data_IF_221815533461
#
_entry.id   IF_221815533461
#
_cell.length_a   1.000
_cell.length_b   1.000
_cell.length_c   1.000
_cell.angle_alpha   90.00
_cell.angle_beta   90.00
_cell.angle_gamma   90.00
#
_symmetry.space_group_name_H-M   'P 1'
#
loop_
_entity.id
_entity.type
_entity.pdbx_description
1 polymer ?
#
# COMPACT_ATOMS: atom_id res chain seq x y z
N UNK A 1 -2.41 -19.99 -1.04
CA UNK A 1 -1.93 -21.71 -1.74
C UNK A 1 -0.47 -21.16 -2.68
N UNK A 2 -0.55 -20.56 -3.27
CA UNK A 2 0.34 -20.02 -4.44
C UNK A 2 1.93 -19.63 -3.42
N UNK A 3 1.49 -18.67 -2.72
CA UNK A 3 2.63 -18.34 -2.17
C UNK A 3 3.66 -19.79 -1.53
N UNK A 4 2.58 -20.72 -0.81
CA UNK A 4 3.16 -21.71 0.00
C UNK A 4 3.96 -22.91 -1.42
N UNK A 5 3.62 -22.87 -2.47
CA UNK A 5 3.56 -23.91 -3.26
C UNK A 5 4.88 -22.74 -4.15
N UNK A 6 5.03 -21.79 -4.35
CA UNK A 6 6.36 -20.82 -4.86
C UNK A 6 7.85 -21.40 -4.15
N UNK A 7 7.03 -21.04 -2.64
CA UNK A 7 8.25 -20.96 -1.41
C UNK A 7 8.83 -22.99 -1.29
N UNK A 8 7.60 -23.51 -1.00
CA UNK A 8 8.03 -24.82 -0.12
C UNK A 8 7.91 -25.99 -1.58
N UNK A 9 7.29 -25.90 -2.60
CA UNK A 9 7.51 -27.39 -3.60
C UNK A 9 8.31 -26.94 -5.02
N UNK A 10 8.23 -25.26 -5.38
CA UNK A 10 9.21 -25.25 -5.81
C UNK A 10 10.74 -24.60 -5.60
N UNK A 11 10.95 -24.12 -4.43
CA UNK A 11 11.87 -23.70 -3.87
C UNK A 11 12.10 -22.41 -4.14
N UNK A 12 11.36 -21.51 -4.65
CA UNK A 12 11.57 -20.16 -5.29
C UNK A 12 11.66 -18.79 -4.33
N UNK A 13 12.97 -18.27 -4.53
CA UNK A 13 13.11 -16.72 -3.28
C UNK A 13 11.14 -16.05 -2.95
N UNK A 14 10.99 -15.85 -2.03
CA UNK A 14 9.51 -15.42 -1.67
C UNK A 14 9.36 -14.10 -1.91
N UNK A 15 10.79 -12.87 -1.68
CA UNK A 15 10.62 -12.06 -2.12
C UNK A 15 9.97 -12.03 -4.11
N UNK A 16 10.66 -12.33 -4.34
CA UNK A 16 10.37 -12.54 -6.21
C UNK A 16 9.08 -13.04 -6.27
N UNK A 17 8.01 -13.75 -5.45
CA UNK A 17 7.13 -13.98 -5.84
C UNK A 17 5.71 -12.88 -4.95
N UNK A 18 6.52 -12.02 -3.97
CA UNK A 18 5.60 -11.30 -3.27
C UNK A 18 5.77 -9.82 -4.70
N UNK A 19 6.83 -9.72 -5.50
CA UNK A 19 6.81 -8.73 -6.17
C UNK A 19 5.78 -9.16 -7.26
N UNK A 20 5.98 -10.13 -8.05
CA UNK A 20 5.43 -10.39 -8.94
C UNK A 20 3.55 -10.28 -8.35
N UNK A 21 3.19 -10.78 -7.38
CA UNK A 21 1.99 -10.69 -7.10
C UNK A 21 1.49 -8.85 -6.91
N UNK A 22 2.63 -8.34 -5.87
CA UNK A 22 2.07 -6.93 -6.29
C UNK A 22 1.91 -6.39 -7.60
N UNK A 23 2.71 -6.63 -8.84
CA UNK A 23 2.38 -6.40 -9.86
C UNK A 23 1.09 -6.58 -10.52
N UNK A 24 0.79 -7.46 -10.28
CA UNK A 24 -0.84 -7.87 -10.41
C UNK A 24 -2.04 -7.41 -9.82
N UNK A 25 -1.89 -7.30 -8.79
CA UNK A 25 -3.15 -6.68 -7.58
C UNK A 25 -3.53 -5.09 -8.21
N UNK A 26 -5.37 -5.02 -7.89
CA UNK A 26 -5.64 -4.31 -8.74
C UNK A 26 -5.91 -3.68 -7.36
N UNK A 27 -5.75 -3.77 -6.12
CA UNK A 27 -5.89 -3.41 -4.78
C UNK A 27 -4.86 -3.58 -3.97
N UNK A 28 -3.55 -3.56 -4.39
CA UNK A 28 -2.54 -4.19 -4.16
C UNK A 28 -1.90 -2.86 -3.10
N UNK A 29 -1.67 -3.50 -2.14
CA UNK A 29 -0.85 -2.42 -0.88
C UNK A 29 0.29 -2.99 -0.44
N UNK A 30 1.65 -2.61 -0.52
CA UNK A 30 3.08 -3.02 -0.36
C UNK A 30 2.93 -3.36 1.27
N UNK A 31 2.44 -2.91 1.97
CA UNK A 31 2.33 -3.37 3.28
C UNK A 31 2.16 -4.71 3.66
N UNK A 32 1.11 -4.66 3.48
CA UNK A 32 0.15 -6.36 3.29
C UNK A 32 0.48 -7.34 2.57
N UNK A 33 0.47 -6.94 1.45
CA UNK A 33 1.30 -7.95 0.25
C UNK A 33 2.32 -8.48 1.06
N UNK A 34 3.39 -7.73 1.46
CA UNK A 34 5.06 -8.21 1.92
C UNK A 34 5.01 -8.65 3.09
N UNK A 35 3.99 -8.53 4.20
CA UNK A 35 3.59 -9.23 5.40
C UNK A 35 3.05 -10.47 5.41
N UNK A 36 1.77 -10.59 4.21
CA UNK A 36 0.94 -11.85 3.95
C UNK A 36 2.39 -13.10 3.52
N UNK A 37 3.30 -12.10 2.71
CA UNK A 37 4.02 -13.55 2.06
C UNK A 37 5.37 -13.85 3.22
N UNK A 38 5.61 -13.02 3.97
CA UNK A 38 6.46 -13.53 5.21
C UNK A 38 5.46 -14.15 6.08
N UNK A 39 4.03 -13.83 6.65
CA UNK A 39 3.78 -15.03 6.93
C UNK A 39 3.23 -16.29 6.49
N UNK A 40 3.24 -16.60 5.26
CA UNK A 40 3.10 -17.65 4.67
C UNK A 40 4.93 -18.66 4.90
N UNK A 41 5.51 -17.46 4.02
CA UNK A 41 7.41 -18.38 4.82
C UNK A 41 7.36 -18.31 6.37
N UNK A 42 7.07 -18.30 6.98
CA UNK A 42 7.17 -18.06 8.55
C UNK A 42 8.19 -17.39 9.32
N UNK A 43 8.40 -16.47 8.57
CA UNK A 43 9.27 -15.04 9.11
C UNK A 43 8.52 -14.02 9.82
N UNK A 44 7.16 -13.99 9.87
CA UNK A 44 6.29 -12.91 10.44
C UNK A 44 6.16 -13.78 12.18
N UNK A 45 5.75 -14.95 12.57
CA UNK A 45 5.46 -15.79 13.40
C UNK A 45 6.60 -17.02 13.16
N UNK A 46 7.77 -16.73 14.14
CA UNK A 46 9.47 -17.74 13.88
C UNK A 46 8.70 -19.04 13.77
N UNK A 47 8.91 -19.99 13.18
CA UNK A 47 8.81 -21.12 12.91
C UNK A 47 7.29 -21.78 12.41
N UNK A 48 6.67 -20.67 12.06
CA UNK A 48 5.15 -21.15 11.88
C UNK A 48 5.18 -21.09 9.87
N UNK A 49 5.77 -21.95 9.59
CA UNK A 49 5.45 -21.59 7.66
C UNK A 49 3.86 -22.50 7.80
N UNK A 50 3.58 -21.86 6.78
CA UNK A 50 1.83 -22.19 5.86
C UNK A 50 2.52 -23.49 4.75
N UNK A 51 2.31 -24.06 5.34
CA UNK A 51 2.29 -25.36 4.27
C UNK A 51 1.02 -25.39 3.19
N UNK A 52 1.02 -25.39 2.04
CA UNK A 52 0.07 -26.46 1.31
C UNK A 52 -0.29 -27.32 1.21
N UNK A 53 -1.76 -27.85 1.71
CA UNK A 53 -2.36 -29.22 1.66
C UNK A 53 -3.09 -29.74 0.75
N UNK A 54 -2.95 -30.76 -0.02
CA UNK A 54 -3.35 -31.09 -1.23
C UNK A 54 -4.53 -32.22 -0.93
N UNK A 55 -4.79 -32.32 0.97
CA UNK A 55 -6.26 -32.51 1.39
C UNK A 55 -7.19 -30.56 1.46
N UNK A 56 -6.70 -29.99 1.40
CA UNK A 56 -7.05 -28.67 1.40
C UNK A 56 -7.66 -28.41 -0.10
N UNK A 57 -7.05 -28.56 -0.68
CA UNK A 57 -7.03 -28.46 -2.31
C UNK A 57 -7.91 -29.19 -2.47
N UNK A 58 -8.19 -30.20 -2.89
CA UNK A 58 -9.63 -31.62 -3.01
C UNK A 58 -10.79 -31.18 -2.66
N UNK A 59 -11.10 -30.83 -1.23
CA UNK A 59 -11.79 -30.40 -0.34
C UNK A 59 -12.12 -28.59 -0.72
N UNK A 60 -12.06 -27.81 -1.17
CA UNK A 60 -12.20 -26.60 -1.40
C UNK A 60 -12.55 -26.77 -2.71
N UNK A 61 -11.69 -27.22 -3.87
CA UNK A 61 -12.06 -27.34 -5.35
C UNK A 61 -13.34 -28.24 -6.15
N UNK A 62 -13.76 -28.74 -4.70
CA UNK A 62 -14.83 -29.42 -5.05
C UNK A 62 -14.48 -31.27 -5.76
N UNK A 63 -12.98 -32.05 -5.30
CA UNK A 63 -12.38 -32.87 -5.96
C UNK A 63 -12.05 -32.07 -7.59
N UNK A 64 -12.18 -30.80 -7.93
CA UNK A 64 -11.59 -30.75 -9.02
C UNK A 64 -10.26 -30.48 -9.95
N UNK A 65 -9.77 -30.56 -8.67
CA UNK A 65 -7.86 -30.74 -8.71
C UNK A 65 -7.84 -31.63 -7.52
N UNK A 66 -7.01 -32.77 -8.00
CA UNK A 66 -6.67 -33.68 -7.23
C UNK A 66 -4.86 -34.10 -7.50
N UNK A 67 -4.02 -33.45 -6.65
CA UNK A 67 -2.36 -33.81 -6.40
C UNK A 67 -2.30 -35.00 -5.76
N UNK A 68 -1.88 -35.71 -6.27
CA UNK A 68 -0.97 -37.01 -5.37
C UNK A 68 0.52 -36.84 -4.80
N UNK A 69 1.27 -37.09 -3.64
CA UNK A 69 2.53 -36.51 -3.48
C UNK A 69 3.55 -35.58 -3.62
N UNK A 70 2.95 -34.53 -2.94
CA UNK A 70 3.62 -33.25 -3.45
C UNK A 70 4.65 -33.04 -1.95
N UNK A 71 5.77 -32.93 -2.23
CA UNK A 71 7.14 -32.61 -1.11
C UNK A 71 6.92 -31.43 -0.69
N UNK A 72 7.31 -31.23 0.33
CA UNK A 72 7.17 -29.69 0.93
C UNK A 72 8.80 -29.31 1.15
N UNK A 73 9.61 -28.71 0.28
CA UNK A 73 11.35 -28.91 0.92
C UNK A 73 11.20 -28.25 2.11
N UNK A 74 12.50 -28.68 2.92
CA UNK A 74 12.71 -28.34 4.10
C UNK A 74 13.58 -27.10 4.13
N UNK A 75 12.51 -25.73 3.68
CA UNK A 75 13.41 -24.34 3.39
C UNK A 75 13.45 -23.72 4.99
N UNK A 76 15.18 -23.40 5.26
CA UNK A 76 14.73 -22.41 7.17
C UNK A 76 14.83 -20.92 6.25
N UNK A 77 14.11 -20.50 6.36
CA UNK A 77 14.55 -19.18 5.76
C UNK A 77 14.79 -17.98 7.65
N UNK A 78 16.10 -17.04 7.01
CA UNK A 78 16.31 -16.11 8.05
C UNK A 78 15.90 -15.03 7.57
N UNK A 79 15.57 -13.90 8.40
CA UNK A 79 15.14 -12.77 8.65
C UNK A 79 16.39 -11.80 9.11
N UNK A 80 16.99 -11.18 8.40
CA UNK A 80 18.01 -9.43 9.04
C UNK A 80 17.01 -8.21 9.02
N UNK A 81 15.43 -8.50 8.74
CA UNK A 81 14.47 -7.45 8.82
C UNK A 81 14.88 -6.48 10.03
N UNK A 82 15.40 -5.70 10.15
CA UNK A 82 14.98 -4.34 11.06
C UNK A 82 13.47 -4.20 10.81
N UNK A 83 12.89 -3.23 12.03
CA UNK A 83 11.75 -2.99 11.76
C UNK A 83 12.36 -1.50 12.40
N UNK A 84 11.98 -0.26 11.40
CA UNK A 84 12.01 0.53 11.94
C UNK A 84 10.34 1.46 12.26
N UNK A 85 10.20 2.31 13.47
CA UNK A 85 8.73 2.68 13.85
C UNK A 85 9.03 3.84 13.86
N UNK A 86 8.89 4.64 12.84
CA UNK A 86 8.13 6.27 12.86
C UNK A 86 7.10 6.40 13.77
N UNK A 87 7.72 7.13 15.09
CA UNK A 87 6.59 7.69 16.11
C UNK A 87 6.12 8.96 15.95
N UNK A 88 7.08 9.79 15.59
CA UNK A 88 6.19 11.00 14.81
C UNK A 88 4.81 10.92 14.41
N UNK A 89 4.54 9.93 14.04
CA UNK A 89 3.17 9.55 13.19
C UNK A 89 2.47 9.47 13.95
N UNK A 90 2.26 9.33 15.26
CA UNK A 90 1.41 9.42 16.30
C UNK A 90 0.91 10.71 16.63
N UNK A 91 1.73 11.68 16.86
CA UNK A 91 1.65 13.12 17.25
C UNK A 91 0.87 14.12 16.11
N UNK A 92 0.69 13.37 15.00
CA UNK A 92 -0.02 13.90 13.72
C UNK A 92 -1.76 13.84 14.54
N UNK A 93 -2.08 14.68 13.58
CA UNK A 93 -3.61 15.28 13.64
C UNK A 93 -4.42 15.55 12.31
N UNK A 94 -5.97 15.13 12.83
CA UNK A 94 -6.51 16.21 11.39
C UNK A 94 -6.83 17.09 11.33
N UNK A 95 -6.19 18.12 11.59
CA UNK A 95 -6.42 19.78 11.25
C UNK A 95 -6.05 20.08 9.96
N UNK A 96 -7.40 20.81 9.32
CA UNK A 96 -6.59 21.39 8.53
C UNK A 96 -5.99 22.37 8.78
N UNK A 97 -5.01 22.94 7.72
CA UNK A 97 -3.54 23.95 7.87
C UNK A 97 -2.94 24.53 6.59
N UNK A 98 -4.05 24.37 5.42
CA UNK A 98 -3.69 24.56 4.21
C UNK A 98 -5.02 24.85 3.40
N UNK A 99 -4.87 25.67 2.50
CA UNK A 99 -6.01 25.50 1.48
C UNK A 99 -6.05 24.44 -0.14
N UNK A 100 -5.09 24.10 0.06
CA UNK A 100 -4.07 22.73 -0.80
C UNK A 100 -4.41 21.51 0.15
N UNK A 101 -4.94 20.80 -0.67
CA UNK A 101 -4.85 19.46 -0.12
C UNK A 101 -4.36 18.40 -1.54
N UNK A 102 -3.39 17.76 -0.64
CA UNK A 102 -2.52 16.35 -1.53
C UNK A 102 -3.50 15.24 -1.10
N UNK A 103 -3.90 14.15 -2.22
CA UNK A 103 -4.27 12.64 -2.31
C UNK A 103 -3.29 11.88 -2.83
N UNK A 104 -3.47 10.78 -2.40
CA UNK A 104 -2.37 9.91 -3.65
C UNK A 104 -4.17 8.71 -4.25
N UNK A 105 -3.38 8.18 -4.87
CA UNK A 105 -4.62 6.83 -5.89
C UNK A 105 -5.16 6.02 -4.46
N UNK A 106 -4.57 5.67 -3.18
CA UNK A 106 -4.90 4.77 -2.27
C UNK A 106 -6.05 5.14 -1.58
N UNK A 107 -6.53 6.47 -1.84
CA UNK A 107 -7.23 7.39 -0.90
C UNK A 107 -8.42 7.67 -1.73
N UNK A 108 -9.33 6.72 -2.18
CA UNK A 108 -9.73 7.19 -3.26
C UNK A 108 -11.74 7.36 -2.76
N UNK A 109 -11.50 7.20 -0.99
CA UNK A 109 -13.01 6.56 -0.78
C UNK A 109 -13.86 7.78 -0.72
N UNK A 110 -15.32 7.83 -1.50
CA UNK A 110 -15.94 9.15 -1.71
C UNK A 110 -16.65 9.36 -0.05
N UNK A 111 -17.15 8.19 0.26
CA UNK A 111 -17.76 8.70 1.29
C UNK A 111 -17.07 9.47 2.57
N UNK A 112 -16.15 8.73 2.69
CA UNK A 112 -14.95 9.61 3.61
C UNK A 112 -14.45 11.01 3.75
N UNK A 113 -14.31 11.08 2.17
CA UNK A 113 -13.65 12.13 1.28
C UNK A 113 -14.09 13.29 1.14
N UNK A 114 -15.37 13.45 0.94
CA UNK A 114 -16.56 14.25 0.64
C UNK A 114 -16.75 15.53 0.87
N UNK A 115 -16.80 15.48 2.36
CA UNK A 115 -17.09 16.30 3.20
C UNK A 115 -15.56 16.85 3.76
N UNK A 116 -14.44 16.56 3.40
CA UNK A 116 -13.00 16.92 3.79
C UNK A 116 -12.71 17.59 2.22
N UNK A 117 -12.75 17.04 1.27
CA UNK A 117 -12.51 17.99 -0.35
C UNK A 117 -13.18 19.13 -0.07
N UNK A 118 -14.53 19.27 0.22
CA UNK A 118 -15.02 20.52 0.02
C UNK A 118 -14.72 21.30 0.95
N UNK A 119 -14.03 21.24 1.60
CA UNK A 119 -12.95 22.99 2.69
C UNK A 119 -11.93 22.87 2.22
N UNK A 120 -11.61 22.54 1.30
CA UNK A 120 -10.31 22.83 0.48
C UNK A 120 -10.57 23.69 -1.05
N UNK A 121 -10.05 24.75 -1.33
CA UNK A 121 -10.05 25.71 -2.53
C UNK A 121 -9.52 24.71 -3.36
N UNK A 122 -8.25 23.92 -3.54
CA UNK A 122 -7.68 23.07 -4.76
C UNK A 122 -7.51 21.68 -3.98
N UNK A 123 -7.54 20.80 -4.81
CA UNK A 123 -7.76 19.18 -4.48
C UNK A 123 -6.86 18.59 -5.48
N UNK A 124 -5.26 17.95 -5.22
CA UNK A 124 -4.50 17.02 -6.12
C UNK A 124 -4.09 16.27 -6.08
N UNK A 125 -4.72 15.11 -7.05
CA UNK A 125 -4.62 13.51 -6.59
C UNK A 125 -3.72 13.47 -7.51
N UNK A 126 -2.43 12.99 -6.78
CA UNK A 126 -1.45 12.47 -7.78
C UNK A 126 -1.22 10.64 -8.19
N UNK A 127 -0.48 10.55 -9.67
CA UNK A 127 -0.92 9.23 -9.70
C UNK A 127 0.98 9.37 -10.12
N UNK A 128 1.97 8.23 -8.93
CA UNK A 128 3.16 8.11 -9.67
C UNK A 128 3.10 7.34 -11.00
N UNK A 129 4.65 7.70 -11.15
CA UNK A 129 4.88 7.22 -12.64
C UNK A 129 5.13 6.43 -12.80
N UNK A 130 5.90 5.18 -13.30
CA UNK A 130 6.58 4.00 -13.31
C UNK A 130 7.79 4.08 -12.31
N UNK A 131 8.62 5.01 -12.90
CA UNK A 131 10.10 5.76 -12.58
C UNK A 131 10.23 6.35 -11.32
N UNK A 132 8.99 6.93 -10.64
CA UNK A 132 8.82 7.12 -9.17
C UNK A 132 8.77 5.92 -8.37
N UNK A 133 8.11 4.98 -8.80
CA UNK A 133 7.79 3.68 -7.80
C UNK A 133 9.31 2.55 -7.48
N UNK A 134 9.03 2.08 -6.97
CA UNK A 134 10.20 1.12 -6.20
C UNK A 134 9.59 -0.63 -6.35
N UNK A 135 8.37 -0.80 -6.66
CA UNK A 135 7.36 -1.65 -6.72
C UNK A 135 6.48 -1.65 -8.34
N UNK A 136 7.16 -2.27 -9.12
CA UNK A 136 6.58 -2.37 -10.37
C UNK A 136 5.30 -3.20 -10.49
N UNK A 137 4.18 -1.78 -10.85
CA UNK A 137 2.86 -2.38 -11.39
C UNK A 137 2.66 -2.77 -12.83
N UNK A 138 1.58 -3.45 -13.00
CA UNK A 138 1.48 -3.84 -14.37
C UNK A 138 0.80 -2.78 -15.12
N UNK A 139 0.51 -2.70 -16.38
CA UNK A 139 -0.28 -2.02 -17.01
C UNK A 139 -2.02 -1.86 -16.96
N UNK A 140 -2.31 -3.33 -16.41
CA UNK A 140 -3.72 -3.38 -16.64
C UNK A 140 -4.07 -2.66 -14.83
N UNK A 141 -3.03 -2.53 -14.42
CA UNK A 141 -3.08 -2.43 -12.83
C UNK A 141 -3.07 -0.56 -13.08
N UNK A 142 -1.93 0.30 -14.06
CA UNK A 142 -1.85 1.53 -14.09
C UNK A 142 -3.48 2.08 -14.87
N UNK A 143 -3.80 1.10 -15.60
CA UNK A 143 -4.73 1.60 -15.94
C UNK A 143 -6.57 1.25 -15.29
N UNK A 144 -6.43 1.06 -14.76
CA UNK A 144 -7.52 0.33 -13.67
C UNK A 144 -7.34 1.48 -12.72
N UNK A 145 -6.62 2.10 -12.10
CA UNK A 145 -5.97 2.66 -11.11
C UNK A 145 -6.37 4.18 -11.81
N UNK A 146 -5.79 4.20 -12.96
CA UNK A 146 -6.12 6.07 -13.54
C UNK A 146 -7.51 5.86 -13.68
N UNK A 147 -8.12 5.06 -14.23
CA UNK A 147 -10.02 4.74 -14.23
C UNK A 147 -10.81 5.35 -12.76
N UNK A 148 -9.89 4.93 -12.09
CA UNK A 148 -10.77 5.12 -10.66
C UNK A 148 -11.00 6.43 -10.23
N UNK A 149 -9.43 7.23 -10.50
CA UNK A 149 -9.27 8.30 -10.43
C UNK A 149 -9.94 9.37 -11.08
N UNK A 150 -9.90 8.84 -12.20
CA UNK A 150 -10.93 9.55 -13.30
C UNK A 150 -12.21 10.02 -12.74
N UNK A 151 -12.47 8.63 -12.86
CA UNK A 151 -14.31 8.57 -11.72
C UNK A 151 -14.31 9.45 -10.78
N UNK A 152 -13.14 8.85 -9.55
CA UNK A 152 -13.60 9.84 -8.22
C UNK A 152 -13.66 11.36 -8.43
N UNK A 153 -12.17 11.56 -8.92
CA UNK A 153 -12.50 13.25 -9.95
C UNK A 153 -13.18 14.14 -10.43
N UNK A 154 -13.80 13.40 -11.17
CA UNK A 154 -15.15 14.14 -11.62
C UNK A 154 -16.51 14.13 -10.74
N UNK A 155 -16.42 13.73 -9.64
CA UNK A 155 -17.70 14.16 -9.01
C UNK A 155 -17.26 15.33 -8.15
N UNK A 156 -16.33 15.78 -8.50
CA UNK A 156 -15.31 16.87 -7.74
C UNK A 156 -15.32 18.19 -8.57
N UNK A 157 -15.42 19.42 -8.34
CA UNK A 157 -15.30 20.89 -9.45
C UNK A 157 -13.48 21.10 -8.71
N UNK A 158 -13.52 21.18 -7.99
CA UNK A 158 -12.05 21.66 -7.31
C UNK A 158 -11.07 20.48 -7.62
N UNK A 159 -11.02 19.40 -7.60
CA UNK A 159 -9.72 18.04 -8.13
C UNK A 159 -9.47 18.30 -9.43
N UNK A 160 -7.83 18.49 -9.23
CA UNK A 160 -6.94 17.93 -10.60
C UNK A 160 -5.99 17.09 -10.08
N UNK A 161 -6.63 15.87 -11.20
CA UNK A 161 -5.09 14.91 -11.51
C UNK A 161 -3.96 15.16 -11.92
N UNK A 162 -3.08 14.72 -11.32
CA UNK A 162 -1.80 15.09 -11.63
C UNK A 162 -0.61 13.74 -11.57
N UNK A 163 0.26 14.00 -12.83
CA UNK A 163 1.66 12.73 -12.31
C UNK A 163 2.46 13.40 -11.87
N UNK A 164 3.38 12.87 -11.57
CA UNK A 164 4.35 12.68 -10.45
C UNK A 164 5.71 13.54 -11.45
N UNK A 165 5.75 13.32 -13.14
CA UNK A 165 6.60 14.49 -13.49
C UNK A 165 6.03 15.88 -13.62
N UNK A 166 4.76 16.07 -13.47
CA UNK A 166 4.47 17.09 -13.41
C UNK A 166 4.05 18.30 -12.38
N UNK A 167 4.29 18.03 -10.93
CA UNK A 167 3.99 17.96 -9.79
C UNK A 167 4.87 19.28 -9.44
N UNK A 168 6.29 19.33 -10.01
CA UNK A 168 6.88 20.64 -9.70
C UNK A 168 6.46 21.84 -9.98
N UNK A 169 5.88 22.02 -11.49
CA UNK A 169 5.47 22.43 -12.56
C UNK A 169 3.82 23.39 -11.88
N UNK A 170 3.04 22.22 -11.53
CA UNK A 170 1.85 22.59 -10.97
C UNK A 170 2.01 22.84 -9.26
N UNK A 171 2.83 22.40 -8.81
CA UNK A 171 2.76 23.23 -7.27
C UNK A 171 3.82 23.83 -6.96
N UNK A 172 4.27 24.50 -7.95
CA UNK A 172 5.59 25.57 -7.91
C UNK A 172 5.45 26.42 -6.87
N UNK A 173 4.18 27.62 -7.21
CA UNK A 173 3.74 28.80 -6.12
C UNK A 173 3.16 28.01 -5.21
N UNK A 174 3.01 26.79 -4.28
CA UNK A 174 2.04 26.23 -3.76
C UNK A 174 3.42 26.31 -2.30
N UNK A 175 3.55 26.88 -1.33
CA UNK A 175 4.64 26.39 0.01
C UNK A 175 4.19 25.44 0.89
N UNK A 176 2.99 25.64 1.25
CA UNK A 176 2.05 24.85 2.10
C UNK A 176 0.97 23.87 1.31
N UNK A 177 0.83 22.63 1.95
CA UNK A 177 0.02 21.95 1.64
C UNK A 177 -0.50 21.20 2.75
N UNK A 178 -1.71 20.15 2.64
CA UNK A 178 -2.09 19.60 3.78
C UNK A 178 -2.19 18.09 2.97
N UNK A 179 -1.68 16.99 3.33
CA UNK A 179 -1.92 15.81 2.77
C UNK A 179 -2.22 14.78 3.55
N UNK A 180 -3.26 14.14 2.99
CA UNK A 180 -3.96 12.76 3.25
C UNK A 180 -2.93 11.60 3.40
N UNK A 181 -2.21 11.65 4.83
CA UNK A 181 -1.55 10.28 4.68
C UNK A 181 -1.49 9.04 3.56
N UNK A 182 -0.39 8.74 3.39
CA UNK A 182 -0.72 7.73 2.22
C UNK A 182 0.31 6.22 2.49
N UNK A 183 -0.22 6.31 4.36
CA UNK A 183 0.49 5.23 4.60
C UNK A 183 2.21 4.88 4.43
N UNK A 184 2.91 3.81 4.80
CA UNK A 184 4.47 3.31 4.02
C UNK A 184 4.33 3.02 2.55
N UNK A 185 5.13 2.86 2.01
CA UNK A 185 5.34 2.53 0.57
C UNK A 185 5.62 3.65 -0.72
N UNK A 186 5.91 3.41 -1.68
CA UNK A 186 6.12 4.14 -2.68
C UNK A 186 6.00 5.83 -2.83
N UNK A 187 4.19 5.65 -2.20
CA UNK A 187 3.71 7.26 -1.97
C UNK A 187 4.36 8.12 -1.10
N UNK A 188 4.05 7.48 -0.24
CA UNK A 188 5.35 8.18 1.12
C UNK A 188 6.89 8.83 0.82
N UNK A 189 7.42 7.75 0.40
CA UNK A 189 8.90 7.74 0.33
C UNK A 189 8.73 8.91 -1.23
N UNK A 190 8.01 8.95 -2.16
CA UNK A 190 7.80 9.65 -3.28
C UNK A 190 7.66 11.32 -2.51
N UNK A 191 6.63 11.61 -1.91
CA UNK A 191 6.55 12.93 -1.14
C UNK A 191 7.03 13.07 -0.33
N UNK A 192 8.17 12.63 0.63
CA UNK A 192 8.89 12.81 1.74
C UNK A 192 10.35 13.37 0.50
N UNK A 193 10.43 12.25 -0.14
CA UNK A 193 11.77 13.40 -1.26
C UNK A 193 11.11 14.55 -2.00
N UNK A 194 10.14 14.88 -2.40
CA UNK A 194 9.20 16.03 -2.66
C UNK A 194 9.76 17.04 -2.11
N UNK A 195 8.81 16.99 -0.76
CA UNK A 195 9.00 18.06 0.48
C UNK A 195 10.58 18.39 0.18
N UNK A 196 11.50 17.57 0.67
CA UNK A 196 13.11 18.23 1.06
C UNK A 196 13.32 18.72 -0.12
N UNK A 197 13.33 18.31 -1.43
CA UNK A 197 13.79 18.82 -2.87
C UNK A 197 13.31 20.47 -2.88
N UNK A 198 11.97 20.27 -2.95
CA UNK A 198 11.21 21.67 -2.92
C UNK A 198 11.27 22.82 -2.16
N UNK A 199 11.65 22.21 -0.66
CA UNK A 199 11.34 23.27 0.08
C UNK A 199 10.17 23.75 0.38
N UNK A 200 8.88 22.42 0.60
CA UNK A 200 7.63 22.59 1.10
C UNK A 200 7.37 21.91 2.20
N UNK A 201 6.04 22.76 2.83
CA UNK A 201 5.28 22.47 4.16
C UNK A 201 4.63 21.66 3.88
N UNK A 202 4.38 20.41 4.13
CA UNK A 202 3.31 19.33 3.58
C UNK A 202 3.43 18.70 4.84
N UNK A 203 1.65 18.97 5.58
CA UNK A 203 1.22 18.52 6.96
C UNK A 203 0.70 17.11 6.65
N UNK A 204 0.72 16.02 7.37
CA UNK A 204 0.24 14.53 7.18
C UNK A 204 -1.31 15.08 8.06
N UNK A 205 -2.35 14.54 7.49
CA UNK A 205 -3.46 14.27 8.16
C UNK A 205 -3.69 13.05 8.49
N UNK A 206 -3.83 12.55 9.42
CA UNK A 206 -4.07 11.33 9.79
C UNK A 206 -5.55 11.20 10.37
N UNK A 207 -6.32 10.11 9.92
CA UNK A 207 -7.65 10.31 10.50
C UNK A 207 -7.50 9.64 11.91
N UNK A 208 -8.57 10.09 12.93
CA UNK A 208 -8.62 10.08 14.70
C UNK A 208 -9.00 8.25 14.20
N UNK A 209 -9.72 7.53 13.74
CA UNK A 209 -9.96 6.01 13.24
C UNK A 209 -8.48 5.17 13.50
N UNK A 210 -7.38 6.00 12.41
CA UNK A 210 -5.82 5.10 12.19
C UNK A 210 -5.06 5.40 13.74
N UNK A 211 -5.26 6.63 14.41
CA UNK A 211 -4.16 6.77 15.45
C UNK A 211 -4.81 6.55 16.36
N UNK A 212 -6.47 5.86 16.75
CA UNK A 212 -6.91 4.92 17.23
C UNK A 212 -6.83 3.63 17.45
N UNK A 213 -6.84 2.87 16.14
CA UNK A 213 -6.36 1.93 15.50
C UNK A 213 -5.05 1.01 16.20
N UNK A 214 -3.66 1.82 15.69
CA UNK A 214 -2.52 1.42 15.34
C UNK A 214 -2.27 1.36 17.25
N UNK A 215 -2.88 2.09 17.84
CA UNK A 215 -1.87 2.09 19.11
C UNK A 215 -2.21 0.31 19.53
N UNK A 216 -3.01 -0.46 19.17
CA UNK A 216 -3.94 -1.89 19.33
C UNK A 216 -2.77 -2.98 18.34
N UNK A 217 -1.87 -2.30 17.57
CA UNK A 217 -1.09 -3.07 16.58
C UNK A 217 0.07 -3.91 16.93
N UNK A 218 0.41 -3.84 18.17
CA UNK A 218 1.43 -4.31 18.69
C UNK A 218 1.75 -5.39 18.85
N UNK A 219 0.35 -6.57 18.62
CA UNK A 219 0.58 -7.93 18.82
C UNK A 219 -0.35 -9.08 17.91
N UNK A 220 -0.94 -8.67 16.85
CA UNK A 220 -1.48 -9.26 15.95
C UNK A 220 -2.92 -9.16 16.33
N UNK A 221 -3.66 -9.22 14.89
CA UNK A 221 -5.06 -9.13 14.92
C UNK A 221 -5.88 -9.70 15.77
N UNK A 222 -6.06 -10.87 16.34
CA UNK A 222 -6.85 -11.18 17.74
C UNK A 222 -6.58 -10.04 18.69
N UNK A 223 -5.80 -9.25 19.28
CA UNK A 223 -5.64 -8.65 20.26
C UNK A 223 -5.87 -7.26 20.23
N UNK A 224 -6.65 -7.31 19.40
CA UNK A 224 -7.17 -5.67 18.32
C UNK A 224 -8.23 -5.45 18.70
#
# INVERSE_FOLDING_TARGET
WFASTWIFNLGLPWELGSKLFFEHLYDGDAASNLLSWRWVAGLQTKGKKYLFSPKNLKKFSDNRFVVDNISNLDINLKDDFEIVIDNEIFNSNFKKESENLLLFENDLNQKSLEFIITQYKNVYIIFLDEEDRQLKISNKVIEFKKKLINEFAANFKNIEVIDSLSINSKLKDIKKLDLIYPCVGDNNDFINSFKVSNNKVIKNLVRDEDLFSWKFASKGFFRF
#
